data_IF_535273294691
#
_entry.id   IF_535273294691
#
_cell.length_a   1.000
_cell.length_b   1.000
_cell.length_c   1.000
_cell.angle_alpha   90.00
_cell.angle_beta   90.00
_cell.angle_gamma   90.00
#
_symmetry.space_group_name_H-M   'P 1'
#
loop_
_entity.id
_entity.type
_entity.pdbx_description
1 polymer ?
#
# COMPACT_ATOMS: atom_id res chain seq x y z
N UNK A 1 -35.32 5.67 -60.31
CA UNK A 1 -36.65 6.67 -59.99
C UNK A 1 -37.23 7.32 -59.04
N UNK A 2 -37.38 8.06 -59.06
CA UNK A 2 -38.48 8.74 -57.56
C UNK A 2 -39.84 7.94 -57.98
N UNK A 3 -40.86 7.61 -56.62
CA UNK A 3 -41.00 8.77 -55.49
C UNK A 3 -41.62 8.44 -53.86
N UNK A 4 -41.75 8.74 -53.51
CA UNK A 4 -42.77 8.57 -51.71
C UNK A 4 -43.85 9.48 -52.65
N UNK A 5 -45.06 9.56 -51.53
CA UNK A 5 -44.69 9.67 -50.48
C UNK A 5 -45.66 8.94 -49.29
N UNK A 6 -46.46 9.67 -48.01
CA UNK A 6 -46.72 10.58 -47.49
C UNK A 6 -47.69 10.35 -46.23
N UNK A 7 -47.17 11.43 -45.00
CA UNK A 7 -47.93 11.21 -44.05
C UNK A 7 -49.48 11.71 -44.05
N UNK A 8 -50.31 11.02 -42.97
CA UNK A 8 -50.60 12.79 -42.66
C UNK A 8 -50.87 12.61 -40.44
N UNK A 9 -51.09 13.35 -40.23
CA UNK A 9 -50.97 13.62 -38.45
C UNK A 9 -52.08 13.68 -37.80
N UNK A 10 -52.72 13.10 -36.42
CA UNK A 10 -53.50 13.70 -35.99
C UNK A 10 -52.93 13.63 -34.58
N UNK A 11 -53.70 14.44 -33.70
CA UNK A 11 -53.45 15.02 -32.52
C UNK A 11 -55.19 15.11 -31.90
N UNK A 12 -55.21 14.76 -30.60
CA UNK A 12 -56.64 15.88 -29.99
C UNK A 12 -55.93 15.82 -28.89
N UNK A 13 -56.45 16.78 -28.16
CA UNK A 13 -57.37 17.79 -26.68
C UNK A 13 -56.82 17.51 -25.66
N UNK A 14 -56.07 18.26 -24.74
CA UNK A 14 -56.20 18.12 -23.40
C UNK A 14 -57.34 18.97 -22.37
N UNK A 15 -58.17 18.43 -21.91
CA UNK A 15 -59.11 19.02 -21.14
C UNK A 15 -58.82 20.51 -20.64
N UNK A 16 -60.48 21.37 -20.78
CA UNK A 16 -59.91 22.48 -19.90
C UNK A 16 -61.02 23.38 -19.27
N UNK A 17 -60.99 23.41 -17.86
CA UNK A 17 -61.90 23.60 -17.06
C UNK A 17 -61.37 24.66 -15.88
N UNK A 18 -61.42 25.51 -15.16
CA UNK A 18 -62.20 26.63 -15.34
C UNK A 18 -62.62 27.41 -14.28
N UNK A 19 -62.34 28.64 -13.93
CA UNK A 19 -62.75 29.63 -13.42
C UNK A 19 -62.30 29.92 -11.73
N UNK A 20 -62.48 30.93 -10.88
CA UNK A 20 -62.58 31.98 -11.18
C UNK A 20 -61.72 32.86 -10.10
N UNK A 21 -60.75 34.05 -10.45
CA UNK A 21 -60.80 35.57 -9.38
C UNK A 21 -60.37 35.44 -7.77
N UNK A 22 -59.98 36.32 -7.74
CA UNK A 22 -58.65 36.45 -6.42
C UNK A 22 -58.93 37.16 -5.08
N UNK A 23 -58.76 36.44 -3.88
CA UNK A 23 -58.74 37.62 -2.77
C UNK A 23 -57.45 38.15 -2.20
N UNK A 24 -57.35 39.96 -2.99
CA UNK A 24 -56.05 40.80 -2.07
C UNK A 24 -56.77 41.44 -0.92
N UNK A 25 -56.28 40.94 0.27
CA UNK A 25 -56.15 41.91 1.31
C UNK A 25 -55.02 42.61 2.00
N UNK A 26 -54.64 43.62 2.22
CA UNK A 26 -54.24 44.75 2.46
C UNK A 26 -54.66 46.24 3.77
N UNK A 27 -54.49 45.10 4.83
CA UNK A 27 -54.22 46.21 6.34
C UNK A 27 -53.60 45.17 7.60
N UNK A 28 -52.97 46.28 8.63
CA UNK A 28 -52.86 47.42 8.81
C UNK A 28 -52.03 47.75 9.46
N UNK A 29 -50.89 48.58 9.66
CA UNK A 29 -50.22 49.67 10.26
C UNK A 29 -50.95 49.60 11.66
N UNK A 30 -50.54 49.06 13.01
CA UNK A 30 -50.47 49.67 13.81
C UNK A 30 -49.40 50.36 15.11
N UNK A 31 -48.92 51.23 15.63
CA UNK A 31 -48.19 51.64 16.62
C UNK A 31 -48.11 50.85 17.90
N UNK A 32 -46.45 49.94 18.67
CA UNK A 32 -46.66 49.56 19.43
C UNK A 32 -45.07 49.65 20.21
N UNK A 33 -45.21 50.61 21.25
CA UNK A 33 -43.40 51.08 21.40
C UNK A 33 -43.11 50.10 23.01
N UNK A 34 -42.21 48.94 22.89
CA UNK A 34 -41.50 48.73 23.89
C UNK A 34 -40.42 48.33 23.41
N UNK A 35 -39.08 49.17 24.00
CA UNK A 35 -38.06 49.15 24.67
C UNK A 35 -37.67 47.96 24.54
N UNK A 36 -36.70 48.10 24.33
CA UNK A 36 -35.05 47.03 24.25
C UNK A 36 -34.33 47.32 25.16
N UNK A 37 -34.68 46.11 26.08
CA UNK A 37 -33.45 46.09 27.50
C UNK A 37 -31.88 46.04 27.09
N UNK A 38 -31.01 46.66 26.97
CA UNK A 38 -29.69 46.25 26.53
C UNK A 38 -29.30 45.63 28.00
N UNK A 39 -28.78 44.57 28.13
CA UNK A 39 -27.37 44.33 29.26
C UNK A 39 -26.37 44.22 29.03
N UNK A 40 -24.83 44.96 29.45
CA UNK A 40 -24.18 44.89 29.01
C UNK A 40 -22.58 43.99 29.21
N UNK A 41 -21.68 43.78 28.20
CA UNK A 41 -20.63 42.78 28.29
C UNK A 41 -20.01 43.43 29.28
N UNK A 42 -19.71 42.73 30.59
CA UNK A 42 -18.64 42.79 31.89
C UNK A 42 -17.50 41.84 31.51
N UNK A 43 -15.85 42.51 31.34
CA UNK A 43 -14.50 41.78 31.26
C UNK A 43 -14.30 40.80 32.11
N UNK A 44 -14.69 39.15 32.34
CA UNK A 44 -13.89 38.67 33.34
C UNK A 44 -12.63 38.82 33.69
N UNK A 45 -12.72 37.75 34.89
CA UNK A 45 -10.97 37.55 35.50
C UNK A 45 -11.26 36.13 35.99
N UNK A 46 -10.05 35.31 35.78
CA UNK A 46 -10.15 34.12 36.18
C UNK A 46 -9.55 33.50 37.44
N UNK A 47 -10.43 32.98 38.30
CA UNK A 47 -9.87 32.17 39.49
C UNK A 47 -9.97 30.25 38.54
N UNK A 48 -9.55 29.71 39.20
CA UNK A 48 -8.28 28.90 40.13
C UNK A 48 -8.51 27.88 40.25
N UNK A 49 -6.92 27.36 39.82
CA UNK A 49 -6.82 25.87 39.10
C UNK A 49 -7.03 24.90 39.82
N UNK A 50 -8.48 24.05 39.10
CA UNK A 50 -9.03 22.78 39.37
C UNK A 50 -8.13 21.44 38.53
N UNK A 51 -7.83 20.83 38.93
CA UNK A 51 -6.84 19.37 38.54
C UNK A 51 -7.76 18.62 37.45
N UNK A 52 -7.73 18.67 36.20
CA UNK A 52 -8.60 18.04 35.05
C UNK A 52 -7.43 16.39 35.22
N UNK A 53 -7.77 15.60 35.46
CA UNK A 53 -7.37 14.31 35.25
C UNK A 53 -6.86 13.69 33.99
N UNK A 54 -6.28 13.57 33.93
CA UNK A 54 -5.92 13.01 32.17
C UNK A 54 -4.67 11.22 32.41
N UNK A 55 -5.20 10.30 31.54
CA UNK A 55 -4.60 9.00 31.51
C UNK A 55 -3.47 9.42 31.25
N UNK A 56 -2.51 8.39 32.40
CA UNK A 56 -1.13 8.23 31.58
C UNK A 56 -1.22 7.25 31.01
N UNK A 57 -0.61 7.22 29.76
CA UNK A 57 0.10 6.26 28.80
C UNK A 57 1.17 6.93 28.21
N UNK A 58 1.74 6.65 28.08
CA UNK A 58 3.31 6.66 26.87
C UNK A 58 4.51 7.80 27.43
N UNK A 59 5.21 7.54 28.47
CA UNK A 59 6.74 7.90 28.21
C UNK A 59 7.38 7.23 29.07
N UNK A 60 7.75 6.70 28.31
CA UNK A 60 9.18 5.85 28.13
C UNK A 60 10.17 4.85 26.73
N UNK A 61 11.33 4.66 27.39
CA UNK A 61 11.71 3.99 26.51
C UNK A 61 12.73 5.18 25.34
N UNK A 62 13.06 5.93 25.91
CA UNK A 62 14.50 7.41 24.93
C UNK A 62 15.42 7.28 26.11
N UNK A 63 16.39 5.77 26.35
CA UNK A 63 17.18 6.09 27.18
C UNK A 63 18.06 4.94 27.12
N UNK A 64 17.58 3.99 26.04
CA UNK A 64 18.40 2.74 26.22
C UNK A 64 19.33 2.33 24.59
N UNK A 65 19.22 3.38 23.96
CA UNK A 65 19.74 3.24 22.81
C UNK A 65 20.83 3.96 21.62
N UNK A 66 21.83 3.79 23.14
CA UNK A 66 23.24 4.38 22.75
C UNK A 66 24.85 3.58 22.83
N UNK A 67 24.69 2.54 23.47
CA UNK A 67 25.29 1.00 23.89
C UNK A 67 25.43 -0.18 23.11
N UNK A 68 24.75 0.02 21.70
CA UNK A 68 24.62 -1.22 20.74
C UNK A 68 25.56 -0.42 19.33
N UNK A 69 25.65 0.61 19.23
CA UNK A 69 25.98 1.31 18.15
C UNK A 69 27.42 1.27 17.78
N UNK A 70 28.12 0.64 18.77
CA UNK A 70 29.65 0.78 18.80
C UNK A 70 30.21 -0.41 19.12
N UNK A 71 29.65 -1.42 18.82
CA UNK A 71 29.86 -2.50 18.39
C UNK A 71 29.85 -3.40 17.19
N UNK A 72 29.12 -2.85 17.02
CA UNK A 72 28.55 -2.88 15.07
C UNK A 72 29.71 -2.82 14.16
N UNK A 73 30.08 -1.77 14.93
CA UNK A 73 31.11 -0.71 13.47
C UNK A 73 32.51 -1.19 14.00
N UNK A 74 32.97 -1.83 15.26
CA UNK A 74 34.25 -2.58 14.97
C UNK A 74 34.58 -4.06 14.06
N UNK A 75 32.82 -4.82 14.38
CA UNK A 75 33.01 -5.57 13.47
C UNK A 75 32.62 -5.49 12.13
N UNK A 76 32.48 -4.43 11.88
CA UNK A 76 32.26 -3.75 10.31
C UNK A 76 34.00 -3.42 9.86
N UNK A 77 34.83 -3.54 10.53
CA UNK A 77 36.02 -2.84 9.97
C UNK A 77 37.27 -4.46 10.30
N UNK A 78 36.92 -5.40 10.99
CA UNK A 78 37.78 -6.56 10.65
C UNK A 78 36.57 -7.99 9.91
N UNK A 79 36.24 -7.54 9.42
CA UNK A 79 35.54 -8.53 7.94
C UNK A 79 35.78 -8.00 6.93
N UNK A 80 36.54 -9.07 6.04
CA UNK A 80 36.59 -9.22 4.70
C UNK A 80 37.65 -8.37 3.77
N UNK A 81 39.02 -8.58 4.55
CA UNK A 81 39.56 -8.19 3.34
C UNK A 81 40.17 -9.49 3.03
N UNK A 82 39.93 -10.77 2.78
CA UNK A 82 40.04 -12.07 2.71
C UNK A 82 40.31 -12.09 0.74
N UNK A 83 41.08 -11.86 0.05
CA UNK A 83 41.44 -12.03 -1.12
C UNK A 83 41.31 -13.63 -0.89
N UNK A 84 39.69 -14.18 -1.80
CA UNK A 84 39.79 -15.58 -2.41
C UNK A 84 41.52 -16.17 -2.51
N UNK A 85 42.10 -16.55 -1.84
CA UNK A 85 42.95 -17.21 -2.09
C UNK A 85 42.19 -18.38 -3.18
N UNK A 86 43.22 -18.40 -4.60
CA UNK A 86 42.97 -19.43 -5.54
C UNK A 86 42.96 -21.06 -4.86
N UNK A 87 42.31 -21.95 -4.52
CA UNK A 87 42.30 -22.63 -4.23
C UNK A 87 43.67 -23.79 -5.04
N UNK A 88 44.16 -24.17 -4.74
CA UNK A 88 45.20 -25.00 -6.03
C UNK A 88 44.40 -26.18 -5.79
N UNK A 89 43.60 -26.34 -7.25
CA UNK A 89 42.37 -28.00 -7.72
C UNK A 89 43.89 -28.81 -7.69
N UNK A 90 45.39 -28.63 -7.63
CA UNK A 90 46.10 -29.54 -7.51
C UNK A 90 46.51 -30.27 -8.80
N UNK A 91 45.88 -29.83 -10.11
CA UNK A 91 45.95 -29.90 -11.32
C UNK A 91 45.75 -28.71 -12.41
N UNK A 92 47.04 -28.94 -13.59
CA UNK A 92 47.00 -28.29 -14.67
C UNK A 92 46.59 -28.78 -15.73
N UNK A 93 46.66 -27.57 -16.87
CA UNK A 93 47.07 -27.62 -18.31
C UNK A 93 48.14 -27.72 -18.68
N UNK A 94 48.55 -28.23 -19.40
CA UNK A 94 50.05 -29.01 -19.51
C UNK A 94 50.27 -28.12 -20.92
N UNK A 95 49.53 -28.32 -21.93
CA UNK A 95 48.99 -27.48 -23.54
C UNK A 95 47.62 -27.33 -24.26
N UNK A 96 47.17 -25.98 -24.30
CA UNK A 96 45.68 -25.50 -24.94
C UNK A 96 46.71 -25.21 -26.68
N UNK A 97 46.58 -26.10 -27.22
CA UNK A 97 46.38 -25.66 -28.64
C UNK A 97 45.16 -25.37 -28.97
N UNK A 98 44.66 -24.18 -29.88
CA UNK A 98 43.96 -23.99 -30.72
C UNK A 98 44.01 -23.51 -32.65
N UNK A 99 43.13 -24.30 -33.12
CA UNK A 99 43.02 -24.48 -34.66
C UNK A 99 41.81 -23.60 -35.25
N UNK A 100 41.76 -22.58 -35.45
CA UNK A 100 40.77 -21.52 -35.74
C UNK A 100 41.00 -21.51 -37.16
N UNK A 101 39.74 -22.14 -38.17
CA UNK A 101 39.66 -22.02 -39.77
C UNK A 101 38.13 -20.97 -39.64
N UNK A 102 38.62 -19.75 -40.48
CA UNK A 102 37.73 -18.65 -40.87
C UNK A 102 37.24 -19.38 -42.33
N UNK A 103 35.58 -19.38 -42.18
CA UNK A 103 34.52 -19.57 -43.47
C UNK A 103 34.55 -18.52 -44.25
N UNK A 104 34.40 -18.69 -45.76
CA UNK A 104 33.84 -17.82 -46.61
C UNK A 104 32.24 -17.54 -46.37
N UNK A 105 31.39 -17.96 -45.39
CA UNK A 105 30.42 -17.80 -45.35
C UNK A 105 29.80 -17.16 -43.86
N UNK A 106 31.02 -16.63 -43.43
CA UNK A 106 31.20 -15.62 -42.03
C UNK A 106 30.70 -16.92 -40.67
N UNK A 107 31.25 -17.96 -40.72
CA UNK A 107 31.54 -19.16 -39.79
C UNK A 107 33.00 -19.10 -39.43
N UNK A 108 33.01 -19.49 -38.42
CA UNK A 108 34.46 -20.32 -38.17
C UNK A 108 34.85 -21.33 -37.69
N UNK A 109 35.05 -22.79 -38.09
CA UNK A 109 35.08 -24.05 -37.22
C UNK A 109 36.55 -23.69 -36.16
N UNK A 110 36.46 -24.48 -35.16
CA UNK A 110 37.81 -23.98 -33.99
C UNK A 110 37.91 -25.33 -33.84
N UNK A 111 38.92 -26.38 -33.53
CA UNK A 111 39.38 -27.34 -32.69
C UNK A 111 40.64 -26.87 -31.80
N UNK A 112 39.91 -26.87 -30.48
CA UNK A 112 41.21 -26.79 -29.45
C UNK A 112 41.22 -28.86 -28.90
N UNK A 113 42.42 -28.48 -28.40
CA UNK A 113 43.21 -29.42 -28.11
C UNK A 113 43.92 -29.35 -26.74
N UNK A 114 43.48 -30.03 -25.46
CA UNK A 114 43.56 -29.71 -24.46
C UNK A 114 44.35 -31.13 -23.47
N UNK A 115 45.29 -30.64 -23.52
CA UNK A 115 46.64 -31.35 -23.05
C UNK A 115 46.59 -31.88 -21.37
N UNK A 116 45.80 -32.47 -20.55
CA UNK A 116 45.50 -32.05 -19.22
C UNK A 116 46.39 -32.90 -18.39
N UNK A 117 47.11 -32.38 -17.07
CA UNK A 117 47.32 -33.34 -15.78
C UNK A 117 46.70 -33.28 -14.54
N UNK A 118 46.09 -33.96 -14.18
CA UNK A 118 44.97 -34.22 -13.12
C UNK A 118 46.23 -34.51 -11.83
N UNK A 119 47.28 -35.04 -12.10
CA UNK A 119 48.67 -35.26 -11.08
C UNK A 119 48.04 -36.80 -9.98
N UNK A 120 47.27 -35.99 -8.83
CA UNK A 120 47.12 -36.88 -8.19
C UNK A 120 45.33 -36.72 -7.26
N UNK A 121 45.23 -36.14 -8.39
CA UNK A 121 43.67 -35.54 -7.85
C UNK A 121 42.62 -36.49 -9.36
N UNK A 122 41.27 -37.19 -8.46
CA UNK A 122 40.62 -38.07 -9.16
C UNK A 122 39.53 -37.50 -10.11
N UNK A 123 39.91 -36.41 -10.96
CA UNK A 123 38.79 -35.71 -11.95
C UNK A 123 38.02 -36.19 -12.73
N UNK A 124 37.29 -36.01 -13.37
CA UNK A 124 35.91 -36.84 -14.18
C UNK A 124 35.89 -36.10 -15.62
N UNK A 125 36.79 -35.42 -16.09
CA UNK A 125 36.97 -34.36 -17.46
C UNK A 125 37.00 -33.00 -17.17
N UNK A 126 36.43 -32.03 -18.17
CA UNK A 126 37.04 -30.90 -17.98
C UNK A 126 35.40 -30.26 -18.26
N UNK A 127 35.46 -28.69 -17.40
CA UNK A 127 34.14 -28.53 -17.72
C UNK A 127 34.68 -27.25 -18.63
N UNK A 128 34.43 -26.76 -20.12
CA UNK A 128 34.52 -25.87 -20.67
C UNK A 128 33.66 -25.26 -21.53
N UNK A 129 34.14 -23.91 -20.39
CA UNK A 129 33.12 -22.58 -20.56
C UNK A 129 33.48 -21.69 -21.78
N UNK A 130 32.52 -21.96 -22.98
CA UNK A 130 32.37 -21.20 -23.74
C UNK A 130 31.40 -19.81 -23.17
N UNK A 131 31.56 -18.36 -23.50
CA UNK A 131 30.59 -17.54 -23.45
C UNK A 131 30.47 -17.54 -24.79
N UNK A 132 28.64 -17.39 -24.76
CA UNK A 132 28.06 -17.14 -26.04
C UNK A 132 27.31 -16.18 -26.24
N UNK A 133 27.04 -15.18 -24.91
CA UNK A 133 26.81 -13.72 -25.13
C UNK A 133 27.68 -12.90 -23.89
N UNK A 134 27.17 -11.85 -25.09
CA UNK A 134 28.06 -10.52 -24.25
C UNK A 134 27.27 -9.12 -24.47
N UNK A 135 27.28 -8.34 -23.54
CA UNK A 135 26.78 -7.26 -23.88
C UNK A 135 26.78 -6.62 -24.97
N UNK A 136 26.23 -5.79 -25.54
CA UNK A 136 26.33 -4.93 -27.05
C UNK A 136 25.72 -3.51 -26.85
N UNK A 137 24.44 -3.27 -26.06
CA UNK A 137 23.78 -1.76 -25.82
C UNK A 137 23.09 -2.25 -24.45
N UNK A 138 22.43 -1.02 -24.53
CA UNK A 138 21.47 -0.92 -23.22
C UNK A 138 20.45 -2.08 -23.27
N UNK A 139 20.37 -2.38 -24.73
CA UNK A 139 18.39 -2.79 -24.41
C UNK A 139 18.70 -4.16 -25.52
N UNK A 140 20.55 -4.72 -26.05
CA UNK A 140 20.76 -5.92 -26.85
C UNK A 140 22.18 -6.38 -26.26
N UNK A 141 22.07 -7.78 -26.14
CA UNK A 141 22.87 -8.79 -26.25
C UNK A 141 23.54 -9.27 -27.13
N UNK A 142 24.68 -9.12 -27.70
CA UNK A 142 25.07 -9.46 -29.06
C UNK A 142 25.36 -11.40 -28.57
N UNK A 143 25.06 -12.10 -29.21
CA UNK A 143 25.26 -14.10 -29.47
C UNK A 143 25.67 -14.34 -30.45
N UNK A 144 26.48 -15.43 -29.81
CA UNK A 144 27.00 -16.14 -30.90
C UNK A 144 25.81 -17.81 -30.53
N UNK A 145 26.06 -17.95 -32.15
CA UNK A 145 25.78 -19.40 -32.38
C UNK A 145 26.57 -20.89 -32.43
N UNK A 146 26.91 -21.11 -31.44
CA UNK A 146 27.63 -22.64 -31.64
C UNK A 146 27.06 -23.75 -31.64
N UNK A 147 27.64 -24.68 -32.42
CA UNK A 147 27.31 -26.47 -32.56
C UNK A 147 28.51 -26.97 -32.17
N UNK A 148 28.50 -27.44 -31.20
CA UNK A 148 29.42 -28.77 -31.10
C UNK A 148 29.15 -29.97 -32.24
N UNK A 149 30.41 -29.76 -32.73
CA UNK A 149 30.71 -30.92 -34.00
C UNK A 149 30.94 -31.99 -33.53
N UNK A 150 31.94 -32.05 -32.25
CA UNK A 150 32.79 -33.40 -31.97
C UNK A 150 33.19 -33.35 -30.46
N UNK A 151 33.45 -34.26 -29.65
CA UNK A 151 34.64 -34.15 -28.71
C UNK A 151 35.29 -35.92 -28.99
N UNK A 152 36.17 -35.72 -28.92
CA UNK A 152 37.28 -36.70 -28.95
C UNK A 152 38.53 -36.59 -28.01
N UNK A 153 38.77 -37.78 -28.24
CA UNK A 153 39.65 -38.32 -27.08
C UNK A 153 41.36 -37.79 -28.47
N UNK A 154 42.76 -37.84 -27.51
CA UNK A 154 44.17 -37.69 -28.81
C UNK A 154 44.29 -38.76 -29.58
N UNK A 155 43.24 -40.19 -29.10
CA UNK A 155 43.56 -41.09 -30.33
C UNK A 155 42.54 -40.94 -31.54
N UNK A 156 41.51 -39.86 -31.43
CA UNK A 156 40.43 -39.54 -32.02
C UNK A 156 39.14 -40.57 -32.14
N UNK A 157 39.14 -40.91 -30.93
CA UNK A 157 38.14 -41.59 -30.09
C UNK A 157 36.98 -40.57 -29.75
N UNK A 158 35.52 -41.29 -30.70
CA UNK A 158 34.23 -40.29 -29.87
C UNK A 158 34.49 -40.42 -27.95
N UNK A 159 33.85 -39.45 -27.80
CA UNK A 159 34.38 -39.40 -25.85
C UNK A 159 33.04 -38.59 -25.73
N UNK A 160 32.53 -38.94 -24.67
CA UNK A 160 31.03 -38.85 -23.95
C UNK A 160 31.16 -37.61 -23.29
N UNK A 161 30.03 -36.79 -24.26
CA UNK A 161 30.39 -35.23 -23.45
C UNK A 161 28.42 -34.90 -23.36
N UNK A 162 28.23 -33.91 -22.86
CA UNK A 162 26.84 -33.65 -22.26
C UNK A 162 26.85 -32.07 -22.40
N UNK A 163 26.18 -30.85 -23.31
CA UNK A 163 26.02 -29.56 -23.20
C UNK A 163 24.51 -29.36 -22.30
N UNK A 164 25.00 -29.23 -20.90
CA UNK A 164 24.02 -29.59 -19.64
C UNK A 164 25.40 -28.66 -18.12
N UNK A 165 24.36 -28.20 -17.91
CA UNK A 165 24.74 -27.15 -16.07
C UNK A 165 25.80 -27.67 -15.04
N UNK A 166 25.31 -29.42 -15.21
CA UNK A 166 26.04 -30.46 -14.51
C UNK A 166 26.72 -31.62 -15.30
N UNK A 167 27.42 -32.68 -15.16
CA UNK A 167 28.19 -33.43 -15.82
C UNK A 167 28.89 -34.59 -15.06
N UNK A 168 29.70 -35.63 -15.55
CA UNK A 168 30.45 -36.98 -14.77
C UNK A 168 31.22 -37.53 -16.46
N UNK A 169 32.44 -38.30 -16.14
CA UNK A 169 32.82 -39.37 -16.71
C UNK A 169 33.82 -40.14 -16.64
N UNK A 170 35.06 -39.69 -15.89
CA UNK A 170 36.06 -40.14 -15.42
C UNK A 170 37.48 -40.33 -15.79
N UNK A 171 38.73 -40.10 -15.07
CA UNK A 171 40.25 -40.69 -15.53
C UNK A 171 40.98 -39.35 -16.06
N UNK A 172 42.14 -40.19 -16.08
CA UNK A 172 43.86 -39.50 -15.71
C UNK A 172 44.07 -39.54 -16.84
N UNK A 173 45.26 -38.42 -16.96
CA UNK A 173 46.20 -37.66 -18.14
C UNK A 173 45.56 -37.67 -19.70
N UNK A 174 44.27 -37.02 -19.45
CA UNK A 174 43.50 -36.82 -20.60
C UNK A 174 44.04 -36.25 -22.29
N UNK A 175 44.17 -36.20 -23.53
CA UNK A 175 43.92 -35.32 -24.38
C UNK A 175 42.47 -35.14 -24.47
N UNK A 176 42.19 -33.79 -24.50
CA UNK A 176 40.43 -33.69 -25.03
C UNK A 176 41.01 -32.72 -26.44
N UNK A 177 40.00 -33.16 -27.70
CA UNK A 177 40.12 -32.87 -29.03
C UNK A 177 38.61 -32.37 -28.89
N UNK A 178 38.09 -31.08 -28.77
CA UNK A 178 36.98 -29.98 -28.89
C UNK A 178 36.69 -29.36 -30.52
N UNK A 179 35.93 -30.00 -31.45
CA UNK A 179 35.68 -29.42 -32.73
C UNK A 179 34.51 -28.56 -32.29
N UNK A 180 33.81 -27.18 -32.67
CA UNK A 180 32.94 -26.48 -32.38
C UNK A 180 32.85 -25.59 -33.65
N UNK A 181 31.84 -25.40 -34.21
CA UNK A 181 31.14 -24.09 -35.62
C UNK A 181 31.06 -22.79 -34.50
N UNK A 182 31.58 -22.15 -35.15
CA UNK A 182 30.98 -20.62 -34.42
C UNK A 182 30.51 -19.84 -35.48
N UNK A 183 29.42 -19.18 -35.46
CA UNK A 183 28.59 -17.97 -35.98
C UNK A 183 28.41 -16.56 -35.50
N UNK A 184 28.69 -15.67 -36.01
CA UNK A 184 28.53 -14.59 -35.63
C UNK A 184 29.24 -13.78 -34.87
N UNK A 185 30.37 -14.35 -34.45
CA UNK A 185 31.74 -13.82 -34.27
C UNK A 185 32.89 -12.80 -34.58
N UNK A 186 32.55 -12.66 -35.92
CA UNK A 186 33.72 -11.88 -36.86
C UNK A 186 32.78 -10.27 -36.67
N UNK A 187 33.72 -9.15 -36.77
CA UNK A 187 33.55 -8.03 -36.41
C UNK A 187 33.46 -6.80 -37.98
N UNK A 188 32.81 -6.69 -38.39
CA UNK A 188 32.80 -5.91 -39.45
C UNK A 188 32.93 -4.57 -39.67
N UNK A 189 34.10 -4.08 -39.92
CA UNK A 189 34.63 -2.62 -40.52
C UNK A 189 34.60 -1.99 -41.76
N UNK A 190 34.84 -1.03 -41.97
CA UNK A 190 34.37 -0.21 -43.53
C UNK A 190 35.54 -0.24 -44.09
N UNK A 191 36.95 -0.84 -44.18
CA UNK A 191 37.77 -1.61 -44.93
C UNK A 191 38.51 -2.23 -44.52
N UNK A 192 38.42 -3.08 -43.08
CA UNK A 192 38.71 -4.70 -43.65
C UNK A 192 37.51 -5.46 -42.38
N UNK A 193 37.86 -6.72 -42.30
CA UNK A 193 36.71 -7.57 -41.46
C UNK A 193 37.90 -7.67 -40.13
N UNK A 194 37.62 -8.49 -38.75
CA UNK A 194 38.39 -8.88 -37.93
C UNK A 194 37.90 -9.71 -37.29
N UNK A 195 38.24 -10.97 -36.36
CA UNK A 195 38.28 -11.60 -35.40
C UNK A 195 39.11 -11.08 -34.59
N UNK A 196 38.09 -10.72 -33.18
CA UNK A 196 38.63 -10.65 -31.48
C UNK A 196 38.15 -11.82 -31.30
N UNK A 197 39.09 -12.97 -30.55
CA UNK A 197 39.05 -14.18 -29.69
C UNK A 197 39.70 -14.42 -28.58
N UNK A 198 39.02 -14.40 -27.29
CA UNK A 198 39.87 -15.19 -26.42
C UNK A 198 39.79 -16.61 -26.12
N UNK A 199 41.10 -16.99 -26.86
CA UNK A 199 41.55 -18.49 -27.08
C UNK A 199 41.31 -19.57 -26.03
N UNK A 200 41.73 -19.27 -24.84
CA UNK A 200 41.92 -19.91 -23.74
C UNK A 200 40.30 -19.87 -23.10
N UNK A 201 40.28 -18.73 -22.56
CA UNK A 201 39.58 -18.21 -21.76
C UNK A 201 39.68 -18.16 -20.51
N UNK A 202 38.81 -16.94 -19.83
CA UNK A 202 39.07 -16.76 -18.49
C UNK A 202 38.31 -17.24 -17.64
N UNK A 203 37.90 -18.33 -18.11
CA UNK A 203 37.17 -19.48 -17.03
C UNK A 203 37.56 -20.70 -15.88
N UNK A 204 39.13 -20.54 -16.98
CA UNK A 204 39.87 -21.53 -15.98
C UNK A 204 40.33 -21.14 -14.48
N UNK A 205 39.93 -22.47 -13.55
CA UNK A 205 40.73 -21.78 -12.22
C UNK A 205 42.06 -22.50 -11.88
N UNK A 206 42.57 -23.38 -12.84
CA UNK A 206 44.04 -24.20 -13.25
C UNK A 206 44.89 -23.39 -13.80
N UNK A 207 46.22 -23.16 -13.49
CA UNK A 207 46.99 -22.51 -14.23
C UNK A 207 47.10 -23.38 -15.83
N UNK A 208 47.84 -22.82 -17.04
CA UNK A 208 48.04 -23.20 -18.46
C UNK A 208 49.37 -23.21 -18.63
N UNK A 209 50.21 -24.22 -18.73
CA UNK A 209 51.50 -24.21 -18.62
C UNK A 209 52.06 -23.49 -19.94
N UNK A 210 51.28 -23.90 -20.83
CA UNK A 210 51.46 -23.42 -22.35
C UNK A 210 50.32 -23.20 -23.36
N UNK A 211 50.24 -21.86 -24.07
CA UNK A 211 48.94 -21.78 -24.74
C UNK A 211 49.35 -21.49 -26.16
N UNK A 212 48.45 -22.18 -27.18
CA UNK A 212 48.90 -21.98 -28.86
C UNK A 212 47.92 -21.34 -29.17
N UNK A 213 47.77 -20.72 -30.57
CA UNK A 213 46.72 -20.20 -31.78
C UNK A 213 47.06 -20.70 -32.79
N UNK A 214 46.44 -20.99 -33.65
CA UNK A 214 46.82 -20.61 -34.96
C UNK A 214 44.92 -20.02 -35.89
N UNK A 215 45.76 -19.31 -36.47
CA UNK A 215 43.91 -18.56 -37.27
C UNK A 215 44.29 -19.14 -39.17
N UNK A 216 43.79 -20.00 -39.73
CA UNK A 216 43.78 -19.79 -41.35
C UNK A 216 42.61 -19.12 -41.70
N UNK A 217 43.22 -18.21 -42.48
CA UNK A 217 42.31 -17.13 -42.69
C UNK A 217 42.37 -16.95 -44.94
N UNK A 218 40.46 -17.02 -45.35
CA UNK A 218 40.58 -17.34 -46.43
C UNK A 218 41.43 -16.47 -47.32
N UNK A 219 41.44 -17.37 -48.81
CA UNK A 219 42.02 -16.69 -50.08
C UNK A 219 42.92 -15.51 -49.49
N UNK A 220 44.18 -16.17 -48.72
CA UNK A 220 45.28 -15.14 -47.90
C UNK A 220 44.61 -13.88 -47.40
N UNK A 221 43.39 -14.00 -47.38
CA UNK A 221 43.21 -12.85 -46.39
C UNK A 221 43.96 -11.88 -45.48
N UNK A 222 44.58 -12.10 -44.93
CA UNK A 222 45.65 -11.41 -43.57
C UNK A 222 46.22 -10.45 -43.77
N UNK A 223 45.87 -9.54 -43.43
CA UNK A 223 46.33 -7.96 -43.14
C UNK A 223 47.06 -7.79 -42.04
N UNK A 224 46.79 -8.41 -40.92
CA UNK A 224 47.13 -7.79 -39.44
C UNK A 224 46.83 -8.75 -38.63
N UNK A 225 47.81 -8.87 -37.83
CA UNK A 225 47.72 -9.84 -36.57
C UNK A 225 48.57 -8.58 -34.95
N UNK A 226 47.68 -9.16 -34.04
CA UNK A 226 47.92 -8.94 -32.14
C UNK A 226 47.57 -9.65 -31.57
N UNK A 227 48.07 -9.99 -30.47
CA UNK A 227 47.95 -10.78 -29.73
C UNK A 227 48.19 -10.24 -28.00
N UNK A 228 47.61 -10.20 -26.44
CA UNK A 228 47.28 -10.25 -25.65
C UNK A 228 47.20 -11.04 -24.46
N UNK A 229 47.85 -11.12 -23.78
CA UNK A 229 48.14 -12.34 -22.42
C UNK A 229 48.02 -11.96 -20.63
N UNK A 230 47.08 -12.58 -20.35
CA UNK A 230 46.78 -12.22 -18.79
C UNK A 230 45.74 -12.04 -18.25
N UNK A 231 45.23 -11.16 -17.35
CA UNK A 231 44.12 -10.87 -16.90
C UNK A 231 42.92 -10.09 -17.91
N UNK A 232 41.87 -10.00 -17.18
CA UNK A 232 40.71 -9.34 -18.44
C UNK A 232 41.40 -7.96 -18.55
N UNK A 233 41.35 -7.18 -19.73
CA UNK A 233 41.53 -5.80 -19.90
C UNK A 233 43.82 -5.98 -20.15
N UNK A 234 44.44 -6.86 -19.84
CA UNK A 234 46.34 -7.24 -19.78
C UNK A 234 46.41 -6.65 -21.21
N UNK A 235 47.14 -5.97 -21.00
CA UNK A 235 48.14 -5.30 -22.56
C UNK A 235 49.61 -5.68 -23.14
N UNK A 236 49.55 -7.09 -22.23
CA UNK A 236 50.93 -7.84 -21.93
C UNK A 236 51.10 -8.52 -23.25
N UNK A 237 51.86 -8.77 -24.39
CA UNK A 237 52.07 -8.86 -25.31
C UNK A 237 52.57 -10.40 -25.83
N UNK A 238 51.87 -11.01 -26.56
CA UNK A 238 52.12 -12.32 -26.41
C UNK A 238 52.95 -12.99 -27.81
N UNK A 239 53.44 -14.10 -27.87
CA UNK A 239 54.58 -14.73 -29.38
C UNK A 239 53.46 -14.48 -30.36
N UNK A 240 53.39 -13.83 -31.63
CA UNK A 240 53.01 -13.74 -32.69
C UNK A 240 53.91 -13.80 -33.75
N UNK A 241 53.14 -14.54 -34.63
CA UNK A 241 54.15 -14.80 -36.45
C UNK A 241 53.48 -15.30 -37.53
N UNK A 242 53.26 -14.85 -38.84
CA UNK A 242 52.54 -15.04 -40.17
C UNK A 242 53.12 -15.71 -41.15
N UNK A 243 52.33 -16.66 -41.48
CA UNK A 243 53.03 -17.39 -42.51
C UNK A 243 51.73 -17.48 -43.80
N UNK A 244 52.27 -17.56 -45.33
CA UNK A 244 50.76 -17.38 -46.23
C UNK A 244 49.57 -17.51 -45.97
N UNK A 245 48.68 -16.65 -45.41
CA UNK A 245 47.15 -17.33 -45.20
C UNK A 245 47.02 -17.57 -43.69
N UNK A 246 47.87 -17.61 -42.88
CA UNK A 246 47.84 -17.95 -41.65
C UNK A 246 48.47 -17.20 -40.36
N UNK A 247 48.01 -16.59 -39.42
CA UNK A 247 48.52 -16.32 -38.61
C UNK A 247 48.48 -17.48 -37.04
N UNK A 248 49.91 -17.52 -36.70
CA UNK A 248 49.79 -17.81 -35.23
C UNK A 248 50.40 -17.39 -34.00
N UNK A 249 50.37 -18.35 -32.91
CA UNK A 249 50.33 -17.26 -31.83
C UNK A 249 50.51 -18.01 -30.55
N UNK A 250 51.56 -17.90 -29.52
CA UNK A 250 51.77 -18.26 -28.28
C UNK A 250 51.99 -17.27 -27.02
N UNK A 251 51.91 -18.03 -25.17
CA UNK A 251 51.72 -17.47 -24.93
C UNK A 251 53.25 -16.93 -24.72
N UNK A 252 54.20 -16.69 -23.89
CA UNK A 252 55.55 -16.12 -23.63
C UNK A 252 55.93 -16.59 -21.98
N UNK A 253 54.67 -17.25 -21.38
CA UNK A 253 54.94 -17.74 -19.72
C UNK A 253 53.56 -18.40 -19.86
N UNK A 254 53.64 -19.45 -18.96
CA UNK A 254 52.75 -20.23 -17.65
C UNK A 254 51.61 -19.08 -17.79
N UNK A 255 49.98 -19.29 -17.89
CA UNK A 255 49.06 -18.68 -17.98
C UNK A 255 48.69 -19.02 -16.25
N UNK A 256 48.11 -18.13 -15.35
CA UNK A 256 47.50 -18.27 -14.08
C UNK A 256 45.96 -19.06 -13.93
N UNK A 257 45.33 -19.13 -12.94
CA UNK A 257 44.13 -19.20 -12.68
C UNK A 257 44.20 -18.30 -13.04
N UNK A 258 42.38 -17.90 -14.05
CA UNK A 258 41.85 -16.84 -14.88
C UNK A 258 42.73 -15.77 -15.62
N UNK A 259 43.73 -16.14 -16.06
CA UNK A 259 44.49 -15.61 -17.14
C UNK A 259 44.58 -15.88 -18.50
N UNK A 260 44.18 -15.48 -19.60
CA UNK A 260 43.77 -15.96 -20.73
C UNK A 260 44.58 -15.29 -21.94
N UNK A 261 44.74 -15.98 -23.06
CA UNK A 261 45.38 -15.95 -24.61
C UNK A 261 44.26 -15.16 -25.00
N UNK A 262 44.24 -14.10 -25.50
CA UNK A 262 43.70 -13.02 -26.30
C UNK A 262 43.99 -12.59 -27.84
N UNK A 263 43.76 -12.78 -28.88
CA UNK A 263 43.90 -12.83 -30.29
C UNK A 263 42.96 -11.56 -31.15
N UNK A 264 43.76 -10.75 -31.82
CA UNK A 264 42.85 -10.23 -33.16
C UNK A 264 43.78 -10.34 -34.47
N UNK A 265 42.76 -10.83 -35.20
CA UNK A 265 43.02 -10.90 -36.70
C UNK A 265 42.34 -9.96 -37.41
N UNK A 266 42.88 -8.90 -37.93
CA UNK A 266 42.59 -8.33 -39.57
C UNK A 266 42.17 -9.00 -40.78
N UNK A 267 41.33 -9.14 -41.54
CA UNK A 267 41.07 -9.68 -42.64
C UNK A 267 40.92 -8.86 -43.75
N UNK A 268 41.05 -9.16 -44.82
CA UNK A 268 40.60 -8.18 -45.94
C UNK A 268 39.04 -8.03 -46.14
N UNK A 269 38.08 -7.41 -46.80
CA UNK A 269 36.95 -7.12 -46.37
C UNK A 269 36.36 -7.85 -47.48
N UNK A 270 35.65 -8.61 -46.97
CA UNK A 270 34.92 -9.79 -47.71
C UNK A 270 35.50 -11.29 -47.89
N UNK A 271 36.54 -11.97 -47.16
CA UNK A 271 36.83 -12.98 -47.42
C UNK A 271 36.13 -13.45 -46.61
N UNK A 272 35.69 -13.20 -45.70
CA UNK A 272 34.63 -14.28 -44.58
C UNK A 272 33.69 -14.06 -45.03
N UNK A 273 32.92 -14.23 -46.33
CA UNK A 273 32.11 -13.17 -46.75
C UNK A 273 31.14 -12.35 -46.60
N UNK A 274 29.78 -12.31 -47.27
CA UNK A 274 29.15 -10.48 -46.83
C UNK A 274 28.56 -10.46 -45.84
N UNK A 275 28.20 -11.48 -45.15
CA UNK A 275 27.15 -10.80 -44.34
C UNK A 275 27.49 -11.39 -42.54
N UNK A 276 28.48 -10.43 -42.57
CA UNK A 276 29.17 -10.11 -41.15
C UNK A 276 28.49 -9.60 -40.12
N UNK A 277 27.32 -9.35 -39.94
CA UNK A 277 26.32 -8.81 -39.07
C UNK A 277 26.44 -9.45 -37.60
N UNK A 278 26.84 -8.71 -36.50
CA UNK A 278 26.46 -9.48 -34.83
C UNK A 278 25.14 -9.62 -34.77
N UNK A 279 24.79 -11.18 -34.56
CA UNK A 279 23.31 -11.43 -34.36
C UNK A 279 22.90 -11.02 -32.93
N UNK A 280 22.42 -10.20 -32.96
CA UNK A 280 21.71 -8.87 -31.94
C UNK A 280 20.44 -10.13 -31.23
N UNK A 281 20.43 -10.50 -30.41
CA UNK A 281 19.28 -10.65 -29.36
C UNK A 281 18.68 -9.47 -28.06
N UNK A 282 17.60 -8.95 -27.98
CA UNK A 282 17.14 -8.23 -27.43
C UNK A 282 17.42 -8.64 -25.57
N UNK A 283 17.66 -7.89 -24.62
CA UNK A 283 17.75 -8.52 -23.62
C UNK A 283 16.42 -8.64 -22.68
N UNK A 284 16.07 -9.51 -21.83
CA UNK A 284 14.75 -9.74 -21.11
C UNK A 284 14.33 -8.53 -20.57
N UNK A 285 13.44 -7.90 -20.41
CA UNK A 285 13.12 -6.53 -19.64
C UNK A 285 12.85 -7.16 -18.13
N UNK A 286 13.79 -6.32 -17.52
CA UNK A 286 13.50 -6.14 -15.84
C UNK A 286 12.33 -5.45 -15.84
N UNK A 287 11.68 -5.90 -14.28
CA UNK A 287 10.40 -5.80 -14.04
C UNK A 287 10.09 -4.26 -14.13
N UNK A 288 11.52 -3.29 -13.25
CA UNK A 288 11.34 -2.27 -13.79
C UNK A 288 10.94 -1.50 -14.88
N UNK A 289 11.54 -2.01 -16.43
CA UNK A 289 11.48 -1.89 -17.28
C UNK A 289 9.57 -2.26 -18.18
N UNK A 290 9.12 -2.79 -17.55
CA UNK A 290 7.92 -3.08 -17.41
C UNK A 290 6.84 -1.60 -17.05
N UNK A 291 7.77 -0.25 -16.50
CA UNK A 291 6.94 0.81 -15.84
C UNK A 291 7.59 1.66 -16.38
N UNK A 292 8.31 1.95 -18.41
CA UNK A 292 8.52 2.76 -18.75
C UNK A 292 7.34 3.67 -18.48
N UNK A 293 8.13 5.32 -18.15
CA UNK A 293 7.69 6.65 -18.23
C UNK A 293 7.28 6.86 -19.34
N UNK A 294 6.24 6.28 -20.64
CA UNK A 294 6.48 6.84 -21.90
C UNK A 294 4.95 8.31 -21.66
N UNK A 295 4.92 8.99 -22.29
CA UNK A 295 3.65 10.06 -22.32
C UNK A 295 2.01 9.11 -22.41
N UNK A 296 2.12 8.03 -23.01
CA UNK A 296 1.24 7.35 -22.87
C UNK A 296 0.74 6.05 -21.43
N UNK A 297 1.81 5.71 -21.07
CA UNK A 297 1.38 5.19 -19.63
C UNK A 297 0.80 6.32 -18.63
N UNK A 298 1.92 7.50 -18.49
CA UNK A 298 1.53 8.06 -17.98
C UNK A 298 0.09 9.06 -18.12
N UNK A 299 -0.57 9.19 -19.35
CA UNK A 299 -1.97 9.37 -19.54
C UNK A 299 -2.91 8.02 -19.27
N UNK A 300 -2.67 6.94 -19.14
CA UNK A 300 -3.12 5.71 -18.57
C UNK A 300 -3.54 5.47 -17.40
N UNK A 301 -1.85 6.30 -16.41
CA UNK A 301 -2.28 6.13 -15.20
C UNK A 301 -3.12 7.45 -14.59
N UNK A 302 -3.21 8.51 -14.85
CA UNK A 302 -4.18 9.57 -14.73
C UNK A 302 -5.67 9.29 -15.14
N UNK A 303 -5.52 8.62 -15.96
CA UNK A 303 -7.00 8.48 -16.23
C UNK A 303 -7.56 7.09 -15.69
N UNK A 304 -7.07 6.41 -15.15
CA UNK A 304 -7.29 5.24 -14.23
C UNK A 304 -7.57 5.91 -12.79
N UNK A 305 -6.84 6.48 -11.88
CA UNK A 305 -7.23 7.86 -11.08
C UNK A 305 -8.06 8.28 -11.04
N UNK A 306 -8.44 9.37 -12.37
CA UNK A 306 -9.97 9.91 -12.18
C UNK A 306 -11.20 9.28 -12.28
N UNK A 307 -11.02 8.19 -12.91
CA UNK A 307 -12.02 7.38 -12.87
C UNK A 307 -12.20 6.85 -11.63
N UNK A 308 -11.25 6.34 -10.58
CA UNK A 308 -10.80 5.94 -9.75
C UNK A 308 -11.56 7.16 -8.49
N UNK A 309 -11.06 8.32 -9.04
CA UNK A 309 -11.45 9.51 -7.83
C UNK A 309 -13.12 9.56 -7.83
N UNK A 310 -13.95 9.67 -9.13
CA UNK A 310 -15.14 9.96 -9.38
C UNK A 310 -15.95 8.54 -9.18
N UNK A 311 -15.84 7.54 -8.96
CA UNK A 311 -16.07 6.41 -8.53
C UNK A 311 -16.41 6.31 -7.17
N UNK A 312 -15.31 6.84 -6.31
CA UNK A 312 -15.12 7.06 -4.78
C UNK A 312 -15.92 8.10 -4.43
N UNK A 313 -15.94 8.89 -5.02
CA UNK A 313 -16.88 10.58 -5.02
C UNK A 313 -18.26 10.27 -4.84
N UNK A 314 -18.20 9.38 -5.51
CA UNK A 314 -20.28 8.94 -6.15
C UNK A 314 -20.28 7.85 -5.27
N UNK A 315 -19.56 6.76 -5.09
CA UNK A 315 -19.58 5.85 -3.29
C UNK A 315 -20.30 6.88 -2.12
N UNK A 316 -19.33 8.08 -2.30
CA UNK A 316 -19.32 8.61 -0.56
C UNK A 316 -20.24 9.28 -1.00
N UNK A 317 -21.20 10.39 -2.10
CA UNK A 317 -21.98 10.57 -2.12
C UNK A 317 -23.49 9.98 -2.14
N UNK A 318 -22.96 8.69 -2.45
CA UNK A 318 -24.50 7.39 -2.30
C UNK A 318 -25.07 6.84 -1.16
N UNK A 319 -23.50 6.53 -0.11
CA UNK A 319 -23.72 5.57 0.88
C UNK A 319 -22.86 6.32 1.90
N UNK A 320 -22.19 7.31 1.77
CA UNK A 320 -21.27 8.31 2.63
C UNK A 320 -22.11 9.33 3.44
N UNK A 321 -23.35 9.34 3.55
CA UNK A 321 -23.89 10.51 4.17
C UNK A 321 -24.90 10.54 5.11
N UNK A 322 -24.89 10.86 6.53
CA UNK A 322 -25.62 10.65 7.50
C UNK A 322 -27.13 10.95 6.95
N UNK A 323 -27.93 10.37 7.60
CA UNK A 323 -29.28 9.98 7.82
C UNK A 323 -29.74 10.47 9.22
N UNK A 324 -31.05 11.12 9.05
CA UNK A 324 -31.81 12.24 9.69
C UNK A 324 -33.05 11.41 9.78
N UNK A 325 -33.86 11.35 11.20
CA UNK A 325 -35.15 10.60 11.04
C UNK A 325 -35.94 11.86 10.42
N UNK A 326 -37.17 11.67 9.87
CA UNK A 326 -37.76 12.55 8.83
C UNK A 326 -39.31 13.38 9.97
N UNK A 327 -39.31 12.36 10.89
CA UNK A 327 -40.31 12.51 12.13
C UNK A 327 -40.04 12.86 13.39
N UNK A 328 -40.94 12.90 14.08
CA UNK A 328 -40.89 13.05 14.97
C UNK A 328 -40.35 11.88 16.29
N UNK A 329 -39.26 11.09 16.46
CA UNK A 329 -39.56 9.67 16.26
C UNK A 329 -40.16 9.48 18.32
N UNK A 330 -39.75 10.21 18.60
CA UNK A 330 -39.54 9.75 20.38
C UNK A 330 -41.47 10.12 20.41
N UNK A 331 -42.11 10.63 19.48
CA UNK A 331 -43.53 10.93 19.89
C UNK A 331 -44.16 10.16 18.82
N UNK A 332 -43.89 9.88 17.66
CA UNK A 332 -44.69 9.23 17.07
C UNK A 332 -44.42 7.89 16.86
N UNK A 333 -42.87 7.56 17.28
CA UNK A 333 -42.60 6.04 17.26
C UNK A 333 -42.30 5.88 15.44
N UNK A 334 -42.06 6.53 14.55
CA UNK A 334 -41.89 6.20 12.91
C UNK A 334 -41.02 6.45 12.67
N UNK A 335 -40.36 5.15 12.11
CA UNK A 335 -38.61 5.13 12.11
C UNK A 335 -38.25 5.35 10.58
N UNK A 336 -38.70 6.36 10.21
CA UNK A 336 -38.83 7.06 8.68
C UNK A 336 -37.51 7.83 8.91
N UNK A 337 -36.68 7.33 8.13
CA UNK A 337 -35.05 8.19 7.87
C UNK A 337 -34.92 8.51 6.64
N UNK A 338 -34.59 9.80 6.55
CA UNK A 338 -33.83 10.76 5.31
C UNK A 338 -32.34 10.84 5.15
N UNK A 339 -31.58 11.20 4.31
CA UNK A 339 -30.35 11.70 3.68
C UNK A 339 -30.38 13.22 4.41
N UNK A 340 -29.69 13.43 5.56
CA UNK A 340 -29.42 14.31 6.01
C UNK A 340 -28.98 15.49 4.36
N UNK A 341 -29.57 16.61 4.09
CA UNK A 341 -29.15 17.36 3.24
C UNK A 341 -27.87 18.44 3.02
N UNK A 342 -27.13 18.95 2.59
CA UNK A 342 -25.69 19.57 2.30
C UNK A 342 -26.10 21.09 2.63
N UNK A 343 -25.63 21.37 3.53
CA UNK A 343 -25.49 23.14 3.81
C UNK A 343 -26.90 23.34 4.60
N UNK A 344 -27.60 22.66 5.04
CA UNK A 344 -28.70 22.80 5.58
C UNK A 344 -28.06 23.14 7.28
N UNK A 345 -28.96 24.63 7.78
CA UNK A 345 -28.89 25.06 9.03
C UNK A 345 -29.03 23.84 10.09
N UNK A 346 -28.37 24.23 11.32
CA UNK A 346 -29.50 23.30 12.54
C UNK A 346 -30.43 23.76 13.17
N UNK A 347 -31.70 22.88 12.56
CA UNK A 347 -33.06 22.78 12.89
C UNK A 347 -33.02 22.16 14.31
N UNK A 348 -33.10 23.22 15.75
CA UNK A 348 -33.24 22.53 16.80
C UNK A 348 -34.89 22.59 16.76
N UNK A 349 -35.64 21.62 16.56
CA UNK A 349 -37.15 21.50 16.90
C UNK A 349 -37.23 21.12 18.69
N UNK A 350 -38.25 22.35 19.35
CA UNK A 350 -38.19 21.88 20.71
C UNK A 350 -38.93 20.64 21.03
N UNK A 351 -39.13 19.53 21.64
CA UNK A 351 -40.02 18.82 21.93
C UNK A 351 -40.56 19.32 23.31
N UNK A 352 -41.61 19.70 23.46
CA UNK A 352 -42.30 20.03 24.99
C UNK A 352 -42.94 19.00 25.73
N UNK A 353 -42.96 17.98 25.10
CA UNK A 353 -43.52 16.14 26.10
C UNK A 353 -42.38 15.73 26.65
N UNK A 354 -42.47 15.32 27.81
CA UNK A 354 -41.59 14.38 28.53
C UNK A 354 -41.41 13.28 27.64
N UNK A 355 -39.93 12.57 27.55
CA UNK A 355 -39.70 11.65 26.41
C UNK A 355 -40.46 10.16 27.78
N UNK A 356 -41.27 9.07 26.88
CA UNK A 356 -41.95 7.96 27.35
C UNK A 356 -42.89 8.56 28.78
N UNK A 357 -43.33 9.75 28.89
CA UNK A 357 -44.37 9.95 29.61
C UNK A 357 -43.79 10.32 31.25
N UNK A 358 -42.60 10.36 31.48
CA UNK A 358 -41.40 10.84 32.15
C UNK A 358 -42.15 11.92 33.43
N UNK A 359 -42.11 11.70 34.76
CA UNK A 359 -42.58 12.98 35.71
C UNK A 359 -41.33 13.81 36.28
N UNK A 360 -41.84 14.86 36.32
CA UNK A 360 -41.25 15.88 36.61
C UNK A 360 -39.85 15.88 37.52
N UNK A 361 -40.00 14.70 38.62
CA UNK A 361 -39.64 14.56 39.53
C UNK A 361 -38.20 13.04 38.92
N UNK A 362 -39.12 12.27 38.48
CA UNK A 362 -37.90 11.33 37.36
C UNK A 362 -37.14 11.95 36.84
N UNK A 363 -37.11 13.35 35.99
CA UNK A 363 -36.57 13.90 35.17
C UNK A 363 -35.74 15.11 35.57
N UNK A 364 -35.70 15.14 37.23
CA UNK A 364 -35.17 16.12 37.80
C UNK A 364 -33.52 15.14 37.81
N UNK A 365 -34.25 13.87 38.86
CA UNK A 365 -33.11 12.83 38.95
C UNK A 365 -32.38 12.12 37.75
N UNK A 366 -32.72 12.31 36.92
CA UNK A 366 -32.10 11.62 35.61
C UNK A 366 -31.02 12.83 34.76
N UNK A 367 -31.59 14.34 35.73
CA UNK A 367 -30.71 15.56 34.64
C UNK A 367 -29.94 15.57 35.74
N UNK A 368 -29.34 15.48 37.02
CA UNK A 368 -28.33 15.78 37.68
C UNK A 368 -28.08 14.91 38.99
N UNK A 369 -28.67 13.76 38.69
CA UNK A 369 -28.30 12.17 39.74
C UNK A 369 -28.81 12.34 41.01
N UNK A 370 -29.31 13.50 41.07
CA UNK A 370 -30.03 14.13 42.65
C UNK A 370 -31.44 13.83 42.81
N UNK A 371 -31.89 13.28 43.99
CA UNK A 371 -33.21 13.59 44.13
C UNK A 371 -33.18 14.85 45.31
N UNK A 372 -33.41 15.92 44.31
CA UNK A 372 -33.43 17.21 45.51
C UNK A 372 -35.10 17.68 45.62
N UNK A 373 -35.34 18.01 47.08
CA UNK A 373 -36.72 18.85 47.70
C UNK A 373 -37.37 19.57 46.40
N UNK A 374 -36.50 20.25 45.55
CA UNK A 374 -36.88 21.21 44.17
C UNK A 374 -38.09 19.79 43.42
N UNK A 375 -37.51 18.92 43.33
CA UNK A 375 -37.94 17.82 42.11
C UNK A 375 -39.40 17.08 42.66
N UNK A 376 -39.02 17.40 44.01
CA UNK A 376 -40.03 16.65 45.00
C UNK A 376 -41.15 17.59 45.11
N UNK A 377 -41.08 18.87 45.30
CA UNK A 377 -42.32 20.22 45.11
C UNK A 377 -42.38 20.11 43.66
N UNK A 378 -42.23 20.02 42.53
CA UNK A 378 -42.30 19.70 41.65
C UNK A 378 -43.47 18.71 41.06
N UNK A 379 -43.37 18.12 41.71
CA UNK A 379 -44.26 16.98 41.92
C UNK A 379 -45.82 17.62 42.41
N UNK A 380 -45.65 17.89 43.37
CA UNK A 380 -46.92 18.70 43.84
C UNK A 380 -48.10 19.59 42.64
N UNK A 381 -46.75 20.21 41.80
CA UNK A 381 -47.64 21.37 40.42
C UNK A 381 -48.16 20.16 39.66
N UNK A 382 -47.02 19.22 39.41
CA UNK A 382 -47.55 18.29 38.27
C UNK A 382 -49.35 17.43 38.83
N UNK A 383 -49.24 17.05 40.26
CA UNK A 383 -50.96 16.67 40.99
C UNK A 383 -51.63 18.16 40.73
N UNK A 384 -51.05 19.40 40.42
CA UNK A 384 -52.63 20.02 40.15
C UNK A 384 -52.91 20.11 38.60
N UNK A 385 -51.47 19.66 37.70
CA UNK A 385 -51.91 19.76 35.90
C UNK A 385 -52.55 18.60 36.01
N UNK A 386 -52.55 17.05 36.33
CA UNK A 386 -53.18 15.83 36.58
C UNK A 386 -54.57 16.13 37.01
N UNK A 387 -54.79 17.60 37.67
CA UNK A 387 -56.00 17.45 38.65
C UNK A 387 -56.71 16.51 39.77
N UNK A 388 -55.49 16.10 40.35
CA UNK A 388 -55.35 15.63 41.90
C UNK A 388 -55.83 16.44 42.82
N UNK A 389 -55.29 17.93 42.77
CA UNK A 389 -55.07 19.00 43.64
C UNK A 389 -55.60 20.05 42.70
N UNK A 390 -56.16 21.35 43.86
CA UNK A 390 -56.31 22.39 42.75
C UNK A 390 -55.34 23.72 43.94
N UNK A 391 -54.23 24.73 43.71
CA UNK A 391 -53.83 25.55 44.04
C UNK A 391 -54.70 26.44 44.42
N UNK A 392 -55.15 27.00 45.72
CA UNK A 392 -56.03 29.03 45.31
C UNK A 392 -55.13 29.55 45.95
N UNK A 393 -55.16 30.55 45.51
CA UNK A 393 -54.62 32.29 46.80
C UNK A 393 -55.28 32.98 47.56
N UNK A 394 -54.69 32.94 48.71
CA UNK A 394 -55.49 33.40 49.86
C UNK A 394 -55.56 34.66 49.96
N UNK A 395 -56.40 35.51 49.10
CA UNK A 395 -56.53 36.94 48.63
C UNK A 395 -56.33 37.65 50.27
N UNK A 396 -55.22 38.76 49.95
CA UNK A 396 -54.91 39.60 51.21
C UNK A 396 -53.70 38.82 51.91
N UNK A 397 -53.44 37.54 51.67
CA UNK A 397 -51.79 37.08 52.12
C UNK A 397 -51.12 36.62 50.87
N UNK A 398 -49.77 36.46 51.59
CA UNK A 398 -48.82 35.66 50.41
C UNK A 398 -49.08 34.21 50.88
N UNK A 399 -50.00 32.91 50.60
CA UNK A 399 -50.03 32.31 51.01
C UNK A 399 -51.06 31.34 50.61
N UNK A 400 -50.84 30.08 50.03
CA UNK A 400 -51.73 29.40 49.54
C UNK A 400 -52.24 28.02 50.01
N UNK A 401 -54.01 28.03 49.57
CA UNK A 401 -54.55 26.62 49.93
C UNK A 401 -54.23 25.66 48.91
N UNK A 402 -53.80 24.33 49.51
CA UNK A 402 -54.31 23.16 48.39
C UNK A 402 -55.36 22.63 49.15
N UNK A 403 -56.09 22.37 47.93
CA UNK A 403 -57.27 21.85 47.82
C UNK A 403 -57.56 20.28 47.12
N UNK A 404 -57.71 18.96 47.58
CA UNK A 404 -58.01 17.49 46.77
C UNK A 404 -59.38 17.71 46.10
N UNK A 405 -59.67 17.60 45.21
CA UNK A 405 -60.19 17.14 44.37
C UNK A 405 -60.32 15.81 43.23
N UNK A 406 -59.30 14.45 44.28
CA UNK A 406 -59.67 13.21 43.91
C UNK A 406 -59.64 12.76 45.29
N UNK A 407 -59.77 11.69 45.13
CA UNK A 407 -60.08 10.71 46.81
C UNK A 407 -59.21 9.58 46.21
N UNK A 408 -59.39 9.42 44.40
CA UNK A 408 -58.65 8.01 44.14
C UNK A 408 -57.15 8.36 42.95
N UNK A 409 -55.99 7.61 44.31
CA UNK A 409 -55.03 7.11 43.98
C UNK A 409 -53.93 6.63 43.75
N UNK A 410 -54.67 5.43 43.07
CA UNK A 410 -54.71 4.68 42.61
C UNK A 410 -53.48 4.73 41.36
N UNK A 411 -53.46 5.93 40.52
CA UNK A 411 -52.62 5.85 39.42
C UNK A 411 -51.26 6.78 40.05
N UNK A 412 -50.98 7.05 41.17
CA UNK A 412 -49.81 7.66 41.30
C UNK A 412 -48.88 6.44 41.97
N UNK A 413 -47.88 6.86 41.59
CA UNK A 413 -46.47 6.56 41.73
C UNK A 413 -46.02 6.41 43.38
N UNK A 414 -45.34 5.54 43.94
CA UNK A 414 -45.13 5.59 45.55
C UNK A 414 -44.64 6.77 46.14
N UNK A 415 -43.77 7.45 45.33
CA UNK A 415 -43.56 8.73 45.90
C UNK A 415 -44.36 9.67 45.96
N UNK A 416 -45.03 9.86 44.54
CA UNK A 416 -46.32 11.21 44.33
C UNK A 416 -47.41 10.37 45.64
N UNK A 417 -47.86 9.67 45.66
CA UNK A 417 -49.11 8.95 46.67
C UNK A 417 -48.41 9.62 48.37
N UNK A 418 -47.00 9.21 48.75
CA UNK A 418 -46.49 9.68 50.01
C UNK A 418 -46.66 11.34 49.57
N UNK A 419 -46.41 12.03 48.88
CA UNK A 419 -46.53 13.60 49.33
C UNK A 419 -47.98 13.79 48.98
N UNK A 420 -48.96 13.35 48.31
CA UNK A 420 -50.22 13.00 48.69
C UNK A 420 -51.12 13.07 49.48
N UNK A 421 -50.65 12.20 50.26
CA UNK A 421 -51.47 11.56 51.81
C UNK A 421 -50.28 13.01 52.99
N UNK A 422 -49.28 13.27 52.53
CA UNK A 422 -48.36 13.98 53.68
C UNK A 422 -48.99 15.70 53.47
N UNK A 423 -49.72 15.68 51.88
CA UNK A 423 -50.11 17.28 52.41
C UNK A 423 -52.16 17.38 52.81
N UNK A 424 -52.22 16.41 52.97
CA UNK A 424 -53.69 16.52 53.49
C UNK A 424 -54.02 15.74 54.76
N UNK A 425 -53.08 14.49 55.39
CA UNK A 425 -53.14 13.62 56.21
C UNK A 425 -54.21 12.89 56.46
N UNK A 426 -54.89 12.62 55.17
CA UNK A 426 -56.22 11.71 54.99
C UNK A 426 -57.56 12.48 55.26
N UNK A 427 -57.32 13.76 55.37
CA UNK A 427 -58.35 14.71 55.50
C UNK A 427 -58.94 14.75 54.63
N UNK A 428 -60.10 15.23 53.87
CA UNK A 428 -60.76 16.28 53.17
C UNK A 428 -60.78 17.69 52.76
N UNK A 429 -60.14 18.43 54.12
CA UNK A 429 -60.05 19.72 54.09
C UNK A 429 -59.03 20.10 53.43
N UNK A 430 -58.68 21.41 52.97
CA UNK A 430 -57.87 21.77 52.08
C UNK A 430 -56.55 22.43 53.27
N UNK A 431 -55.14 22.27 52.75
CA UNK A 431 -54.06 22.71 53.65
C UNK A 431 -53.46 23.45 53.08
N UNK A 432 -53.42 24.63 54.14
CA UNK A 432 -52.49 26.09 53.78
C UNK A 432 -51.07 25.85 54.12
N UNK A 433 -50.03 26.38 52.94
CA UNK A 433 -48.32 26.17 52.61
C UNK A 433 -48.17 26.50 54.19
N UNK A 434 -48.77 27.62 54.17
CA UNK A 434 -48.14 28.23 55.20
C UNK A 434 -48.05 26.81 56.72
N UNK A 435 -48.46 26.27 57.17
CA UNK A 435 -49.02 25.46 58.10
C UNK A 435 -48.03 24.16 57.61
N UNK A 436 -47.55 23.86 56.40
CA UNK A 436 -46.57 22.70 56.35
C UNK A 436 -45.18 23.43 56.70
N UNK A 437 -45.09 24.89 56.75
CA UNK A 437 -43.57 24.98 57.06
C UNK A 437 -42.65 24.18 58.05
N UNK A 438 -42.00 23.48 58.08
CA UNK A 438 -41.33 23.28 58.71
C UNK A 438 -41.25 21.66 59.46
N UNK A 439 -42.72 21.05 59.63
CA UNK A 439 -43.66 19.93 59.88
C UNK A 439 -43.57 18.60 58.06
N UNK A 440 -43.51 20.08 56.88
CA UNK A 440 -43.55 18.50 55.70
C UNK A 440 -41.90 18.24 55.34
N UNK A 441 -41.45 18.37 56.32
CA UNK A 441 -39.74 18.02 54.99
C UNK A 441 -39.60 16.79 55.67
N UNK A 442 -40.38 16.09 56.67
CA UNK A 442 -40.12 14.76 56.63
C UNK A 442 -40.91 13.62 55.69
N UNK A 443 -41.67 14.04 55.23
CA UNK A 443 -42.69 13.60 54.29
C UNK A 443 -42.08 13.90 53.02
N UNK A 444 -41.05 14.87 52.38
CA UNK A 444 -40.28 15.14 51.62
C UNK A 444 -38.92 14.38 51.10
N UNK A 445 -38.42 14.25 52.72
CA UNK A 445 -36.98 13.03 53.01
C UNK A 445 -37.68 12.03 52.29
N UNK A 446 -38.71 11.41 53.18
CA UNK A 446 -39.36 9.79 52.43
C UNK A 446 -39.72 10.02 51.10
N UNK A 447 -40.36 11.27 50.63
CA UNK A 447 -40.55 11.02 48.74
C UNK A 447 -39.22 10.68 48.06
N UNK A 448 -38.22 11.50 48.52
CA UNK A 448 -36.70 11.42 47.94
C UNK A 448 -36.66 10.27 48.24
N UNK A 449 -36.63 9.54 49.18
CA UNK A 449 -36.21 7.39 48.92
C UNK A 449 -36.99 6.92 48.57
N UNK A 450 -38.29 7.11 48.60
CA UNK A 450 -39.18 6.27 47.61
C UNK A 450 -38.98 7.04 45.75
N UNK A 451 -38.31 8.15 45.27
CA UNK A 451 -37.91 8.63 43.94
C UNK A 451 -36.85 7.76 43.17
N UNK A 452 -35.77 7.73 44.34
CA UNK A 452 -34.58 6.47 44.04
C UNK A 452 -35.19 5.49 44.40
N UNK A 453 -35.81 4.49 44.85
CA UNK A 453 -36.53 3.30 45.08
C UNK A 453 -37.05 3.18 43.54
N UNK A 454 -37.61 4.21 42.94
CA UNK A 454 -38.40 4.24 41.93
C UNK A 454 -37.73 4.29 40.44
N UNK A 455 -36.55 4.88 40.61
CA UNK A 455 -35.27 5.02 39.59
C UNK A 455 -34.72 4.04 39.11
N UNK A 456 -34.44 2.71 40.62
CA UNK A 456 -33.73 1.46 40.32
C UNK A 456 -34.89 0.41 39.78
N UNK A 457 -36.09 0.31 40.44
CA UNK A 457 -37.24 -0.15 39.77
C UNK A 457 -37.10 -0.43 38.85
N UNK A 458 -37.10 1.21 37.62
CA UNK A 458 -37.04 1.51 36.26
C UNK A 458 -35.91 1.11 35.51
N UNK A 459 -34.67 0.80 36.67
CA UNK A 459 -33.54 0.54 35.77
C UNK A 459 -33.09 1.69 35.25
N UNK A 460 -32.87 2.72 35.56
CA UNK A 460 -31.85 3.65 35.33
C UNK A 460 -30.77 3.97 35.69
N UNK A 461 -30.73 3.55 37.31
CA UNK A 461 -29.94 3.75 38.25
C UNK A 461 -29.27 2.10 38.89
N UNK A 462 -27.98 1.61 38.70
CA UNK A 462 -27.67 0.13 38.96
C UNK A 462 -27.96 0.08 40.59
N UNK A 463 -27.65 1.32 41.31
CA UNK A 463 -27.76 1.54 42.67
C UNK A 463 -28.65 2.61 42.81
N UNK A 464 -29.22 3.30 44.57
CA UNK A 464 -29.22 4.14 44.80
C UNK A 464 -27.68 4.94 43.69
N UNK A 465 -28.14 5.65 43.32
CA UNK A 465 -26.80 7.12 43.12
C UNK A 465 -26.29 7.56 44.65
#
# INVERSE_FOLDING_TARGET
>A
MRPGPSSPSFAPTTPRRSTAWPGRWRSSRQNGSAIVPICPTATGRPAGGGRGARPHFVRGIISRVRWLSAAILVGALLGSQAVPAAADEGWAIDAFDVAITVNSDSTMNVHETLKVDFRTEQHHGIFRDIPIVYEWDQHSNRVYDLTVDSVTDGAGRDWKYSVSDNGADREIKQTYVLAYTVAGALNAFGDHDELYWNVTGQQWVVPISQASATVAVPANGLLWMTCFQGDTGSREACRSSSMPGQAQFGATRGLSPGEQLTILVGMKKGVAGNNLAPMLKAKPRTFLEFFDISPATVAGAVLIFLIGAVWLGRMVWRRGRDMEYASAYYSTRDPTERVRPLFRPEAVVPEYAPPDKLRPAQLGLILDESADTKDVTATIVDLAVRGYLVIKDVIGKHDWELVPMKDDTRDLLPYEKKIFEGLFDGSKSGTRLSSLKGTFSSTLNHAEGLLYADSARLKWFTSNP
#
